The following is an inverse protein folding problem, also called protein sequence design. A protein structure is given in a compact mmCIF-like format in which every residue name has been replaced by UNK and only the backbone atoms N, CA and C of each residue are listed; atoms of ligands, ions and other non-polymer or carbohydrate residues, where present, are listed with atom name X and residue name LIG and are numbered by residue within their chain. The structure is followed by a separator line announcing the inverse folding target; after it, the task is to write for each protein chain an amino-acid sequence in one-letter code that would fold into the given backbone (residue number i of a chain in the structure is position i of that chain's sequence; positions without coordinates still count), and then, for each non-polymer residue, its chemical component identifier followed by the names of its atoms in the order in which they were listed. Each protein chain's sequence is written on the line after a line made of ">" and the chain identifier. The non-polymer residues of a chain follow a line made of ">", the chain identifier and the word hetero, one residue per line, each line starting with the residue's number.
data_IF_471533301494
#
_entry.id   IF_471533301494
#
_cell.length_a   1.000
_cell.length_b   1.000
_cell.length_c   1.000
_cell.angle_alpha   90.00
_cell.angle_beta   90.00
_cell.angle_gamma   90.00
#
_symmetry.space_group_name_H-M   'P 1'
#
loop_
_entity.id
_entity.type
_entity.pdbx_description
1 polymer ?
#
# COMPACT_ATOMS: atom_id res chain seq x y z
N UNK A 1 70.84 -9.87 -0.12
CA UNK A 1 69.68 -10.47 -1.29
C UNK A 1 68.24 -10.81 -0.27
N UNK A 2 68.13 -11.82 0.95
CA UNK A 2 67.17 -11.94 1.26
C UNK A 2 66.14 -10.96 1.99
N UNK A 3 67.52 -10.12 2.93
CA UNK A 3 66.45 -8.50 3.55
C UNK A 3 66.24 -8.05 3.02
N UNK A 4 66.39 -7.49 1.63
CA UNK A 4 65.83 -6.62 0.94
C UNK A 4 64.57 -7.41 0.46
N UNK A 5 64.50 -8.49 0.11
CA UNK A 5 63.41 -9.58 -0.36
C UNK A 5 62.37 -9.26 0.61
N UNK A 6 62.45 -9.71 1.81
CA UNK A 6 61.50 -9.17 3.10
C UNK A 6 60.92 -8.09 3.20
N UNK A 7 61.83 -6.95 3.36
CA UNK A 7 61.53 -5.55 3.11
C UNK A 7 60.43 -5.07 2.01
N UNK A 8 60.88 -5.86 0.87
CA UNK A 8 59.63 -5.23 -0.07
C UNK A 8 59.06 -5.85 -0.18
N UNK A 9 58.50 -7.25 0.25
CA UNK A 9 57.30 -7.85 0.77
C UNK A 9 56.21 -7.26 1.86
N UNK A 10 57.07 -7.02 2.85
CA UNK A 10 56.22 -6.06 3.84
C UNK A 10 56.09 -4.35 3.48
N UNK A 11 56.12 -3.78 2.51
CA UNK A 11 55.91 -2.70 1.83
C UNK A 11 54.75 -2.83 0.72
N UNK A 12 54.57 -4.19 0.28
CA UNK A 12 53.52 -4.27 -0.58
C UNK A 12 52.24 -4.09 -0.11
N UNK A 13 51.83 -4.35 0.58
CA UNK A 13 50.58 -3.59 1.78
C UNK A 13 50.53 -2.46 1.29
N UNK A 14 51.34 -1.43 1.36
CA UNK A 14 50.81 -0.16 1.47
C UNK A 14 50.95 0.59 0.41
N UNK A 15 50.74 -0.25 -0.91
CA UNK A 15 50.35 -0.11 -2.20
C UNK A 15 48.80 -0.52 -2.71
N UNK A 16 47.89 -1.50 -1.72
CA UNK A 16 46.95 -1.69 -1.77
C UNK A 16 46.01 -0.99 -2.36
N UNK A 17 45.09 -0.59 -3.29
CA UNK A 17 44.45 0.60 -3.72
C UNK A 17 43.11 0.18 -2.27
N UNK A 18 42.59 0.93 -1.72
CA UNK A 18 41.85 1.14 -1.18
C UNK A 18 40.22 0.85 -2.15
N UNK A 19 40.07 -0.17 -1.40
CA UNK A 19 38.02 -0.48 -1.88
C UNK A 19 37.69 0.32 -1.09
N UNK A 20 37.28 1.41 -1.83
CA UNK A 20 36.04 2.65 -1.38
C UNK A 20 34.82 1.83 -1.60
N UNK A 21 34.35 1.04 -0.92
CA UNK A 21 32.95 0.63 -1.32
C UNK A 21 32.16 1.76 -1.03
N UNK A 22 31.61 2.23 -2.26
CA UNK A 22 30.57 3.61 -2.40
C UNK A 22 29.22 3.17 -2.01
N UNK A 23 28.74 3.62 -0.74
CA UNK A 23 27.75 2.92 -0.06
C UNK A 23 26.45 3.07 -1.60
N UNK A 24 25.86 1.77 -1.67
CA UNK A 24 24.28 1.99 -2.36
C UNK A 24 23.30 2.25 -1.85
N UNK A 25 23.15 3.18 -2.75
CA UNK A 25 21.38 3.49 -2.38
C UNK A 25 20.88 2.72 -2.59
N UNK A 26 19.75 2.35 -1.34
CA UNK A 26 18.31 1.77 -1.69
C UNK A 26 17.31 2.26 -0.39
N UNK A 27 16.39 2.34 -2.34
CA UNK A 27 14.85 2.92 -2.12
C UNK A 27 13.91 2.21 -0.72
N UNK A 28 14.49 2.28 0.00
CA UNK A 28 13.49 1.17 1.06
C UNK A 28 11.82 1.65 1.26
N UNK A 29 10.71 1.00 0.97
CA UNK A 29 9.27 1.43 0.80
C UNK A 29 9.06 1.89 2.08
N UNK A 30 8.63 2.82 2.55
CA UNK A 30 8.33 3.25 3.80
C UNK A 30 6.57 3.31 3.86
N UNK A 31 5.85 2.29 4.69
CA UNK A 31 4.23 2.49 4.77
C UNK A 31 4.04 4.28 5.05
N UNK A 32 3.01 4.34 4.80
CA UNK A 32 2.97 5.77 4.75
C UNK A 32 1.13 5.64 4.64
N UNK A 33 0.61 6.01 6.10
CA UNK A 33 -0.29 6.33 6.14
C UNK A 33 -1.58 6.95 5.87
N UNK A 34 -2.53 6.36 5.11
CA UNK A 34 -3.86 6.61 4.51
C UNK A 34 -4.60 7.65 5.85
N UNK A 35 -4.72 9.12 4.91
CA UNK A 35 -6.04 9.92 6.03
C UNK A 35 -6.83 10.07 5.06
N UNK A 36 -7.93 8.81 5.05
CA UNK A 36 -9.38 9.30 4.73
C UNK A 36 -10.54 9.33 5.92
N UNK A 37 -11.46 9.93 5.79
CA UNK A 37 -12.30 9.78 6.17
C UNK A 37 -12.93 9.03 6.48
N UNK A 38 -13.50 8.53 7.45
CA UNK A 38 -14.02 7.14 7.50
C UNK A 38 -15.88 7.18 6.49
N UNK A 39 -16.24 6.22 5.94
CA UNK A 39 -17.25 6.53 5.00
C UNK A 39 -18.71 5.28 5.52
N UNK A 40 -19.62 6.10 6.12
CA UNK A 40 -20.43 5.08 6.82
C UNK A 40 -21.19 4.25 6.14
N UNK A 41 -21.47 2.80 6.82
CA UNK A 41 -22.39 2.23 6.29
C UNK A 41 -23.68 2.87 5.72
N UNK A 42 -24.27 3.04 4.80
CA UNK A 42 -25.67 3.13 3.90
C UNK A 42 -26.73 2.01 4.96
N UNK A 43 -27.58 2.89 5.55
CA UNK A 43 -29.04 1.93 6.00
C UNK A 43 -29.69 1.08 5.07
N UNK A 44 -29.19 0.06 4.49
CA UNK A 44 -29.85 -0.96 3.78
C UNK A 44 -31.57 -0.72 3.60
N UNK A 45 -31.92 -0.28 2.70
CA UNK A 45 -33.37 -0.58 2.12
C UNK A 45 -33.97 -2.46 2.11
N UNK A 46 -33.57 -3.04 1.78
CA UNK A 46 -33.52 -4.67 2.17
C UNK A 46 -33.59 -5.05 3.13
N UNK A 47 -32.60 -4.43 4.49
CA UNK A 47 -32.67 -5.46 5.92
C UNK A 47 -33.88 -4.78 6.50
N UNK A 48 -34.58 -3.81 5.57
CA UNK A 48 -36.18 -2.99 6.41
C UNK A 48 -37.19 -3.44 6.00
N UNK A 49 -37.36 -4.64 4.58
CA UNK A 49 -38.42 -5.41 4.22
C UNK A 49 -39.03 -6.07 4.87
N UNK A 50 -40.13 -6.25 5.21
CA UNK A 50 -40.89 -7.32 6.21
C UNK A 50 -40.92 -8.36 5.03
N UNK A 51 -41.02 -9.72 5.96
CA UNK A 51 -40.99 -11.15 5.13
C UNK A 51 -42.47 -11.27 4.40
N UNK A 52 -43.18 -10.50 5.47
CA UNK A 52 -44.88 -10.72 4.63
C UNK A 52 -45.39 -9.40 3.35
N UNK A 53 -43.82 -8.56 3.34
CA UNK A 53 -43.81 -7.73 2.15
C UNK A 53 -44.21 -8.33 -0.02
N UNK A 54 -45.25 -7.41 0.02
CA UNK A 54 -45.11 -7.76 -1.52
C UNK A 54 -44.27 -7.90 -2.52
N UNK A 55 -44.18 -8.79 -3.57
CA UNK A 55 -43.03 -8.90 -4.40
C UNK A 55 -42.72 -7.13 -4.86
N UNK A 56 -43.67 -6.28 -4.96
CA UNK A 56 -43.98 -4.98 -5.39
C UNK A 56 -42.61 -4.24 -4.23
N UNK A 57 -43.31 -4.24 -2.91
CA UNK A 57 -42.31 -3.10 -1.93
C UNK A 57 -40.72 -3.58 -1.74
N UNK A 58 -40.96 -5.42 -2.50
CA UNK A 58 -39.49 -5.95 -2.46
C UNK A 58 -38.57 -5.00 -3.56
N UNK A 59 -38.98 -5.19 -4.87
CA UNK A 59 -38.05 -4.81 -6.13
C UNK A 59 -38.09 -3.21 -6.00
N UNK A 60 -38.92 -2.41 -5.15
CA UNK A 60 -39.10 -1.30 -5.28
C UNK A 60 -37.43 -0.73 -4.06
N UNK A 61 -37.61 -1.37 -2.91
CA UNK A 61 -36.63 -1.71 -1.90
C UNK A 61 -35.12 -2.02 -2.88
N UNK A 62 -35.23 -2.85 -3.44
CA UNK A 62 -33.78 -3.09 -4.55
C UNK A 62 -33.10 -2.57 -5.45
N UNK A 63 -34.26 -1.69 -5.95
CA UNK A 63 -33.89 -0.83 -6.73
C UNK A 63 -33.34 0.36 -6.37
N UNK A 64 -33.85 0.81 -5.19
CA UNK A 64 -33.81 2.00 -3.96
C UNK A 64 -31.88 1.39 -3.41
N UNK A 65 -31.70 0.69 -2.89
CA UNK A 65 -30.27 -0.55 -2.46
C UNK A 65 -29.78 -0.63 -3.95
N UNK A 66 -30.01 -0.59 -5.36
CA UNK A 66 -28.85 -0.64 -5.97
C UNK A 66 -27.94 0.48 -6.05
N UNK A 67 -29.24 1.50 -6.45
CA UNK A 67 -28.07 3.11 -6.53
C UNK A 67 -27.51 3.82 -5.12
N UNK A 68 -28.05 3.14 -4.11
CA UNK A 68 -27.47 3.42 -3.12
C UNK A 68 -25.76 2.70 -3.08
N UNK A 69 -26.04 1.45 -3.34
CA UNK A 69 -24.59 0.61 -3.46
C UNK A 69 -23.66 1.14 -4.39
N UNK A 70 -24.08 1.63 -5.78
CA UNK A 70 -23.12 1.95 -6.93
C UNK A 70 -22.44 3.31 -6.05
N UNK A 71 -23.70 4.40 -5.19
CA UNK A 71 -22.75 5.42 -4.72
C UNK A 71 -21.82 5.30 -3.62
N UNK A 72 -22.30 4.05 -3.10
CA UNK A 72 -21.02 3.99 -1.26
C UNK A 72 -19.71 3.26 -2.39
N UNK A 73 -20.09 2.38 -3.24
CA UNK A 73 -19.07 2.10 -4.16
C UNK A 73 -18.21 3.10 -4.69
N UNK A 74 -18.36 4.47 -5.20
CA UNK A 74 -17.91 5.52 -5.88
C UNK A 74 -17.24 6.13 -4.68
N UNK A 75 -17.50 6.10 -3.56
CA UNK A 75 -16.94 7.05 -2.30
C UNK A 75 -15.95 5.93 -1.46
N UNK A 76 -16.08 4.71 -1.80
CA UNK A 76 -15.09 3.86 -1.32
C UNK A 76 -13.93 4.06 -2.65
N UNK A 77 -14.04 3.53 -3.63
CA UNK A 77 -12.76 4.65 -4.60
C UNK A 77 -12.28 5.52 -4.60
N UNK A 78 -13.08 6.62 -4.05
CA UNK A 78 -12.50 7.88 -4.02
C UNK A 78 -11.61 7.83 -2.83
N UNK A 79 -12.03 7.55 -1.71
CA UNK A 79 -11.04 7.38 -0.32
C UNK A 79 -10.01 6.33 -0.64
N UNK A 80 -10.42 5.76 -1.63
CA UNK A 80 -8.42 4.31 -2.21
C UNK A 80 -7.55 5.70 -3.08
N UNK A 81 -8.56 5.95 -3.56
CA UNK A 81 -7.64 6.34 -4.97
C UNK A 81 -6.80 7.93 -4.16
N UNK A 82 -7.17 8.37 -3.41
CA UNK A 82 -6.94 9.40 -2.30
C UNK A 82 -5.73 9.24 -1.41
N UNK A 83 -5.46 7.86 -1.21
CA UNK A 83 -4.33 6.99 -0.66
C UNK A 83 -3.27 6.62 -1.40
N UNK A 84 -3.22 6.26 -2.48
CA UNK A 84 -2.01 6.16 -3.83
C UNK A 84 -1.59 6.96 -3.96
#
# INVERSE_FOLDING_TARGET
>A
MIRALMLCLLLAGCAAPQVVEKPVEVKVPVPVPCKTAEIPEPDWPLAKVAATASDFEWFKAALAELALRAGYEARLKAAVAACQ
#
